data_IF_031852453373
#
_entry.id   IF_031852453373
#
_cell.length_a   1.000
_cell.length_b   1.000
_cell.length_c   1.000
_cell.angle_alpha   90.00
_cell.angle_beta   90.00
_cell.angle_gamma   90.00
#
_symmetry.space_group_name_H-M   'P 1'
#
loop_
_entity.id
_entity.type
_entity.pdbx_description
1 polymer ?
#
# COMPACT_ATOMS: atom_id res chain seq x y z
N UNK A 1 -110.41 29.93 -16.13
CA UNK A 1 -110.56 28.63 -16.25
C UNK A 1 -112.42 28.07 -15.56
N UNK A 2 -112.86 27.34 -16.70
CA UNK A 2 -114.10 27.03 -16.38
C UNK A 2 -114.03 25.62 -15.25
N UNK A 3 -114.97 26.03 -14.29
CA UNK A 3 -115.59 24.53 -13.61
C UNK A 3 -115.33 23.42 -14.17
N UNK A 4 -115.64 22.93 -15.21
CA UNK A 4 -115.31 21.59 -15.80
C UNK A 4 -113.95 21.55 -15.41
N UNK A 5 -112.79 22.00 -15.77
CA UNK A 5 -111.63 21.65 -15.87
C UNK A 5 -111.02 20.89 -14.64
N UNK A 6 -111.88 21.79 -13.42
CA UNK A 6 -111.58 21.40 -12.17
C UNK A 6 -112.25 20.38 -11.73
N UNK A 7 -113.05 19.30 -12.19
CA UNK A 7 -113.83 18.23 -12.03
C UNK A 7 -113.00 17.32 -12.65
N UNK A 8 -112.77 17.54 -13.72
CA UNK A 8 -111.60 16.73 -14.63
C UNK A 8 -110.12 16.30 -14.34
N UNK A 9 -109.76 17.29 -13.58
CA UNK A 9 -108.44 17.07 -12.47
C UNK A 9 -108.84 16.23 -11.37
N UNK A 10 -109.60 16.65 -10.73
CA UNK A 10 -110.12 15.71 -9.42
C UNK A 10 -110.45 14.28 -9.76
N UNK A 11 -111.56 14.23 -10.90
CA UNK A 11 -111.10 12.76 -11.45
C UNK A 11 -109.92 12.25 -11.78
N UNK A 12 -108.86 12.51 -12.50
CA UNK A 12 -107.65 12.23 -13.25
C UNK A 12 -107.20 11.67 -11.73
N UNK A 13 -106.57 12.37 -10.80
CA UNK A 13 -106.00 12.81 -9.25
C UNK A 13 -106.78 11.36 -8.60
N UNK A 14 -107.79 11.27 -8.23
CA UNK A 14 -108.22 9.95 -7.90
C UNK A 14 -108.43 9.11 -8.88
N UNK A 15 -108.35 8.66 -10.13
CA UNK A 15 -107.80 7.99 -10.65
C UNK A 15 -106.53 6.91 -10.39
N UNK A 16 -105.38 8.41 -10.78
CA UNK A 16 -104.29 7.83 -10.32
C UNK A 16 -103.62 7.35 -8.65
N UNK A 17 -104.66 8.06 -7.70
CA UNK A 17 -104.80 7.33 -6.55
C UNK A 17 -105.01 5.96 -6.04
N UNK A 18 -106.66 5.64 -6.72
CA UNK A 18 -106.89 4.02 -6.32
C UNK A 18 -105.73 3.34 -7.19
N UNK A 19 -105.53 3.66 -8.42
CA UNK A 19 -104.26 2.47 -9.20
C UNK A 19 -102.61 2.32 -8.42
N UNK A 20 -102.67 2.92 -7.68
CA UNK A 20 -101.60 3.40 -6.78
C UNK A 20 -101.77 2.31 -5.79
N UNK A 21 -102.53 2.30 -4.98
CA UNK A 21 -102.74 1.55 -3.79
C UNK A 21 -103.31 0.04 -4.28
N UNK A 22 -104.14 -0.24 -5.51
CA UNK A 22 -103.95 -1.32 -5.63
C UNK A 22 -102.64 -2.08 -6.19
N UNK A 23 -101.77 -1.54 -6.93
CA UNK A 23 -100.44 -1.81 -7.09
C UNK A 23 -99.75 -2.35 -5.96
N UNK A 24 -99.61 -1.35 -4.70
CA UNK A 24 -98.94 -1.97 -3.60
C UNK A 24 -99.62 -3.12 -3.18
N UNK A 25 -100.90 -3.35 -3.52
CA UNK A 25 -101.62 -4.28 -2.41
C UNK A 25 -101.27 -5.63 -3.26
N UNK A 26 -101.35 -5.26 -4.50
CA UNK A 26 -100.29 -6.78 -5.65
C UNK A 26 -99.26 -6.65 -5.44
N UNK A 27 -98.33 -5.93 -4.77
CA UNK A 27 -96.51 -6.57 -4.52
C UNK A 27 -96.91 -7.29 -3.33
N UNK A 28 -97.69 -6.56 -2.40
CA UNK A 28 -97.58 -6.80 -1.08
C UNK A 28 -98.32 -8.77 -0.84
N UNK A 29 -99.01 -8.84 -1.74
CA UNK A 29 -99.70 -9.86 -2.10
C UNK A 29 -99.46 -11.54 -2.82
N UNK A 30 -98.08 -11.42 -2.76
CA UNK A 30 -97.35 -12.64 -3.34
C UNK A 30 -96.93 -12.96 -2.30
N UNK A 31 -98.01 -14.00 -1.81
CA UNK A 31 -97.60 -15.23 -0.65
C UNK A 31 -96.22 -15.54 -0.98
N UNK A 32 -95.44 -15.32 0.68
CA UNK A 32 -94.44 -16.75 0.96
C UNK A 32 -95.55 -17.76 1.01
N UNK A 33 -95.14 -19.02 0.08
CA UNK A 33 -95.91 -20.72 0.25
C UNK A 33 -95.27 -20.93 1.79
N UNK A 34 -95.99 -21.22 2.51
CA UNK A 34 -95.45 -22.41 3.85
C UNK A 34 -95.34 -23.30 3.25
N UNK A 35 -93.86 -24.12 3.24
CA UNK A 35 -93.72 -25.62 3.34
C UNK A 35 -93.60 -25.80 4.30
N UNK A 36 -94.63 -27.05 5.02
CA UNK A 36 -94.05 -27.47 6.29
C UNK A 36 -93.14 -28.81 6.43
N UNK A 37 -92.08 -29.08 7.35
CA UNK A 37 -91.31 -30.16 7.94
C UNK A 37 -90.20 -30.66 6.92
N UNK A 38 -89.31 -30.87 8.02
CA UNK A 38 -88.42 -31.33 9.01
C UNK A 38 -86.86 -30.92 9.52
N UNK A 39 -86.74 -31.12 11.08
CA UNK A 39 -85.90 -30.18 11.38
C UNK A 39 -84.26 -30.80 10.82
N UNK A 40 -83.43 -30.08 10.04
CA UNK A 40 -82.15 -29.88 10.19
C UNK A 40 -82.28 -28.86 10.92
N UNK A 41 -81.11 -28.79 11.87
CA UNK A 41 -80.50 -27.44 12.51
C UNK A 41 -80.05 -26.61 11.85
N UNK A 42 -80.46 -25.06 12.40
CA UNK A 42 -79.79 -23.70 11.52
C UNK A 42 -78.24 -24.35 11.64
N UNK A 43 -77.44 -25.08 12.71
CA UNK A 43 -76.22 -25.23 11.97
C UNK A 43 -75.89 -26.34 10.61
N UNK A 44 -76.89 -27.51 10.59
CA UNK A 44 -76.80 -28.32 8.98
C UNK A 44 -77.04 -27.19 7.86
N UNK A 45 -77.68 -26.57 7.66
CA UNK A 45 -78.65 -25.09 6.89
C UNK A 45 -76.85 -24.60 6.46
N UNK A 46 -76.28 -23.72 7.77
CA UNK A 46 -74.73 -23.22 7.45
C UNK A 46 -73.76 -24.00 7.09
N UNK A 47 -73.75 -25.45 7.46
CA UNK A 47 -72.77 -26.48 7.29
C UNK A 47 -72.69 -26.69 5.62
N UNK A 48 -73.86 -26.66 5.25
CA UNK A 48 -74.04 -27.32 3.43
C UNK A 48 -73.78 -25.68 2.79
N UNK A 49 -74.06 -24.52 3.28
CA UNK A 49 -73.64 -23.41 2.83
C UNK A 49 -72.32 -23.34 2.59
N UNK A 50 -71.86 -23.24 3.82
CA UNK A 50 -70.27 -23.20 3.73
C UNK A 50 -69.41 -24.43 2.93
N UNK A 51 -69.99 -25.55 2.63
CA UNK A 51 -69.61 -26.67 1.87
C UNK A 51 -70.02 -25.95 0.13
N UNK A 52 -71.03 -25.10 0.22
CA UNK A 52 -71.21 -24.92 -1.35
C UNK A 52 -69.98 -23.38 -1.53
N UNK A 53 -69.52 -22.31 -0.41
CA UNK A 53 -68.62 -21.12 -0.45
C UNK A 53 -67.55 -21.68 -0.22
N UNK A 54 -67.20 -23.15 0.25
CA UNK A 54 -65.61 -23.92 0.06
C UNK A 54 -65.69 -24.79 -0.76
N UNK A 55 -66.41 -24.15 -2.26
CA UNK A 55 -66.18 -25.25 -3.21
C UNK A 55 -65.01 -25.99 -3.50
N UNK A 56 -64.69 -27.13 -4.05
CA UNK A 56 -63.58 -27.69 -4.49
C UNK A 56 -62.83 -26.39 -5.60
N UNK A 57 -63.55 -26.14 -6.77
CA UNK A 57 -63.04 -24.52 -7.63
C UNK A 57 -62.37 -23.53 -6.66
N UNK A 58 -63.12 -23.27 -5.32
CA UNK A 58 -62.44 -21.87 -4.92
C UNK A 58 -61.42 -22.44 -3.79
N UNK A 59 -61.38 -23.64 -3.46
CA UNK A 59 -60.31 -24.45 -2.96
C UNK A 59 -59.12 -24.54 -4.08
N UNK A 60 -59.28 -25.02 -5.24
CA UNK A 60 -58.28 -25.00 -6.49
C UNK A 60 -57.68 -23.55 -6.86
N UNK A 61 -58.56 -22.81 -7.13
CA UNK A 61 -58.03 -21.34 -7.49
C UNK A 61 -57.37 -20.45 -6.51
N UNK A 62 -57.34 -20.72 -5.27
CA UNK A 62 -57.00 -20.33 -4.06
C UNK A 62 -55.98 -20.97 -3.69
N UNK A 63 -55.92 -22.00 -4.05
CA UNK A 63 -54.21 -22.92 -4.30
C UNK A 63 -53.51 -22.37 -5.48
N UNK A 64 -54.38 -22.27 -6.71
CA UNK A 64 -53.98 -21.32 -7.74
C UNK A 64 -53.26 -20.09 -7.75
N UNK A 65 -53.64 -19.28 -7.09
CA UNK A 65 -53.57 -18.15 -6.86
C UNK A 65 -52.22 -18.17 -5.51
N UNK A 66 -52.83 -18.64 -4.87
CA UNK A 66 -51.37 -19.15 -3.72
C UNK A 66 -49.91 -19.20 -4.08
N UNK A 67 -50.11 -20.36 -4.94
CA UNK A 67 -48.77 -20.88 -6.05
C UNK A 67 -48.64 -19.59 -6.74
N UNK A 68 -48.88 -19.24 -7.59
CA UNK A 68 -48.63 -18.33 -8.29
C UNK A 68 -48.12 -17.08 -7.75
N UNK A 69 -48.54 -16.12 -6.64
CA UNK A 69 -48.36 -15.93 -5.27
C UNK A 69 -46.60 -15.89 -4.79
N UNK A 70 -46.69 -17.24 -4.94
CA UNK A 70 -45.55 -17.73 -3.76
C UNK A 70 -44.16 -17.70 -4.92
N UNK A 71 -44.38 -18.25 -6.57
CA UNK A 71 -44.26 -18.45 -7.55
C UNK A 71 -42.98 -16.16 -7.52
N UNK A 72 -43.67 -15.93 -7.65
CA UNK A 72 -44.39 -14.19 -7.89
C UNK A 72 -43.08 -13.66 -6.80
N UNK A 73 -43.05 -14.00 -5.54
CA UNK A 73 -42.15 -13.43 -4.18
C UNK A 73 -41.59 -14.28 -4.26
N UNK A 74 -40.69 -15.37 -4.90
CA UNK A 74 -39.48 -16.38 -4.74
C UNK A 74 -38.93 -15.54 -5.74
N UNK A 75 -39.36 -15.55 -7.01
CA UNK A 75 -38.68 -14.80 -8.67
C UNK A 75 -38.14 -13.67 -8.05
N UNK A 76 -39.41 -12.58 -7.36
CA UNK A 76 -38.45 -11.20 -6.81
C UNK A 76 -37.36 -10.98 -5.84
N UNK A 77 -38.00 -12.07 -5.15
CA UNK A 77 -37.03 -11.94 -3.92
C UNK A 77 -35.10 -12.66 -4.49
N UNK A 78 -35.64 -13.80 -5.45
CA UNK A 78 -34.37 -14.12 -6.32
C UNK A 78 -33.70 -13.25 -7.17
N UNK A 79 -34.19 -12.33 -7.87
CA UNK A 79 -33.73 -11.26 -7.91
C UNK A 79 -33.32 -9.78 -7.70
N UNK A 80 -33.75 -9.95 -6.12
CA UNK A 80 -33.53 -8.38 -4.95
C UNK A 80 -31.74 -9.37 -4.44
N UNK A 81 -32.02 -10.39 -3.71
CA UNK A 81 -30.90 -11.42 -3.65
C UNK A 81 -29.82 -10.93 -4.95
N UNK A 82 -29.80 -11.40 -5.72
CA UNK A 82 -28.74 -11.47 -6.90
C UNK A 82 -28.44 -9.96 -7.16
N UNK A 83 -29.20 -8.72 -7.44
CA UNK A 83 -28.97 -8.12 -7.64
C UNK A 83 -27.99 -7.20 -5.97
N UNK A 84 -28.40 -7.24 -5.13
CA UNK A 84 -27.54 -7.04 -3.73
C UNK A 84 -25.97 -7.76 -3.64
N UNK A 85 -26.15 -8.96 -4.02
CA UNK A 85 -24.88 -9.72 -3.98
C UNK A 85 -24.13 -9.27 -5.57
N UNK A 86 -24.86 -8.39 -6.36
CA UNK A 86 -23.79 -8.05 -7.60
C UNK A 86 -23.49 -6.57 -6.84
N UNK A 87 -24.20 -5.66 -6.69
CA UNK A 87 -23.76 -4.19 -5.63
C UNK A 87 -22.70 -4.44 -5.21
N UNK A 88 -22.93 -5.43 -3.66
CA UNK A 88 -22.08 -5.95 -2.84
C UNK A 88 -20.58 -5.97 -3.27
N UNK A 89 -21.00 -6.80 -4.36
CA UNK A 89 -19.05 -7.07 -5.04
C UNK A 89 -18.82 -6.65 -5.76
N UNK A 90 -19.14 -5.84 -6.67
CA UNK A 90 -18.82 -3.98 -7.27
C UNK A 90 -18.27 -3.62 -5.77
N UNK A 91 -19.61 -2.86 -4.56
CA UNK A 91 -18.89 -1.99 -3.83
C UNK A 91 -17.36 -2.64 -2.90
N UNK A 92 -17.45 -4.09 -2.89
CA UNK A 92 -16.39 -4.78 -1.95
C UNK A 92 -14.93 -4.58 -2.96
N UNK A 93 -15.18 -4.29 -4.40
CA UNK A 93 -13.40 -4.35 -5.10
C UNK A 93 -13.63 -3.40 -5.25
N UNK A 94 -13.98 -2.27 -5.38
CA UNK A 94 -13.39 -0.45 -4.95
C UNK A 94 -13.61 -0.55 -4.02
N UNK A 95 -13.90 -1.19 -2.96
CA UNK A 95 -13.02 -1.04 -1.39
C UNK A 95 -11.73 -1.87 -1.28
N UNK A 96 -11.44 -2.55 -1.99
CA UNK A 96 -10.31 -3.64 -1.99
C UNK A 96 -9.26 -3.10 -2.94
N UNK A 97 -9.78 -2.36 -3.62
CA UNK A 97 -8.70 -1.62 -4.79
C UNK A 97 -8.45 -0.44 -4.73
N UNK A 98 -8.78 0.27 -3.59
CA UNK A 98 -9.34 2.18 -3.30
C UNK A 98 -7.70 1.30 -1.98
N UNK A 99 -8.02 0.23 -0.97
CA UNK A 99 -7.83 0.17 0.43
C UNK A 99 -6.34 -0.37 -0.03
N UNK A 100 -6.04 -1.32 -0.77
CA UNK A 100 -4.81 -1.79 -1.42
C UNK A 100 -3.60 -0.56 -2.01
N UNK A 101 -4.54 0.23 -2.85
CA UNK A 101 -3.73 1.52 -3.24
C UNK A 101 -3.14 2.41 -1.87
N UNK A 102 -4.05 2.49 -1.56
CA UNK A 102 -3.77 3.34 -0.20
C UNK A 102 -2.51 2.65 0.71
N UNK A 103 -2.56 1.49 0.94
CA UNK A 103 -1.37 0.75 1.78
C UNK A 103 -0.16 0.63 1.03
N UNK A 104 -0.37 0.61 -0.40
CA UNK A 104 0.61 0.31 -1.37
C UNK A 104 1.62 1.81 -1.21
N UNK A 105 0.20 2.64 -1.23
CA UNK A 105 1.46 4.34 -1.37
C UNK A 105 1.73 4.45 0.18
N UNK A 106 0.94 4.40 1.12
CA UNK A 106 2.04 3.73 2.41
C UNK A 106 3.52 3.65 2.68
N UNK A 107 3.50 2.50 2.50
CA UNK A 107 4.34 1.59 2.09
C UNK A 107 5.32 2.01 1.35
N UNK A 108 5.09 2.40 0.40
CA UNK A 108 6.11 3.12 -0.85
C UNK A 108 6.56 4.20 -0.25
N UNK A 109 6.00 5.29 0.34
CA UNK A 109 6.74 6.08 0.85
C UNK A 109 7.49 5.93 1.94
N UNK A 110 7.17 4.81 2.98
CA UNK A 110 8.29 4.36 3.85
C UNK A 110 9.65 3.75 3.23
N UNK A 111 8.88 2.90 2.16
CA UNK A 111 10.49 2.64 1.42
C UNK A 111 11.56 3.74 0.98
N UNK A 112 10.67 4.93 -0.01
CA UNK A 112 11.47 5.75 -0.22
C UNK A 112 11.73 6.87 1.34
N UNK A 113 11.46 6.88 1.97
CA UNK A 113 12.38 7.47 3.03
C UNK A 113 13.80 6.38 3.67
N UNK A 114 13.03 5.55 3.80
CA UNK A 114 14.06 4.23 4.07
C UNK A 114 15.75 4.33 3.48
N UNK A 115 14.87 4.29 2.18
CA UNK A 115 16.21 3.98 0.97
C UNK A 115 16.98 5.82 0.96
N UNK A 116 16.36 7.08 1.22
CA UNK A 116 16.62 8.10 1.27
C UNK A 116 18.03 7.90 2.77
N UNK A 117 17.52 7.13 3.67
CA UNK A 117 18.55 7.27 5.01
C UNK A 117 19.12 6.47 4.92
N UNK A 118 19.54 5.47 4.02
CA UNK A 118 20.32 4.39 3.74
C UNK A 118 21.73 4.92 2.74
N UNK A 119 21.22 5.85 1.84
CA UNK A 119 21.95 6.72 0.83
C UNK A 119 22.70 7.65 2.14
N UNK A 120 22.19 8.38 2.23
CA UNK A 120 22.23 9.33 3.66
C UNK A 120 23.57 8.95 4.28
N UNK A 121 23.21 7.63 4.98
CA UNK A 121 24.37 6.96 5.68
C UNK A 121 25.79 6.72 5.00
N UNK A 122 25.17 6.00 3.93
CA UNK A 122 26.30 5.32 3.27
C UNK A 122 27.26 6.57 2.40
N UNK A 123 26.93 8.01 2.26
CA UNK A 123 27.23 9.36 1.86
C UNK A 123 28.52 9.93 2.82
N UNK A 124 27.56 9.64 4.40
CA UNK A 124 28.65 9.95 5.69
C UNK A 124 29.65 9.30 5.99
N UNK A 125 29.15 7.76 5.81
CA UNK A 125 30.17 7.09 5.53
C UNK A 125 31.45 6.97 4.72
N UNK A 126 31.14 7.02 3.71
CA UNK A 126 32.06 7.46 2.44
C UNK A 126 32.92 8.52 2.92
N UNK A 127 32.28 9.66 3.27
CA UNK A 127 33.04 10.59 3.89
C UNK A 127 33.47 10.85 5.31
N UNK A 128 33.18 10.32 6.10
CA UNK A 128 34.16 9.71 7.18
C UNK A 128 35.53 8.71 6.57
N UNK A 129 35.38 7.65 5.78
CA UNK A 129 36.31 6.99 5.31
C UNK A 129 37.38 7.84 4.57
N UNK A 130 36.98 8.91 3.65
CA UNK A 130 37.91 9.50 2.88
C UNK A 130 38.90 10.54 3.78
N UNK A 131 38.21 10.85 5.03
CA UNK A 131 38.78 11.94 6.12
C UNK A 131 39.49 11.09 6.87
N UNK A 132 39.30 9.98 7.41
CA UNK A 132 40.35 8.37 7.77
C UNK A 132 41.75 8.46 6.84
N UNK A 133 41.07 8.08 5.66
CA UNK A 133 42.50 7.83 4.43
C UNK A 133 43.20 8.76 4.75
N UNK A 134 42.82 10.36 4.39
CA UNK A 134 43.72 11.27 4.21
C UNK A 134 44.66 11.46 5.57
N UNK A 135 43.86 11.70 6.39
CA UNK A 135 44.61 11.54 7.87
C UNK A 135 45.76 10.18 8.19
N UNK A 136 45.58 9.34 7.77
CA UNK A 136 46.36 8.00 7.63
C UNK A 136 47.60 8.40 6.42
N UNK A 137 47.13 8.73 5.25
CA UNK A 137 47.92 9.23 4.38
C UNK A 137 49.11 10.57 4.89
N UNK A 138 48.44 11.51 5.49
CA UNK A 138 49.42 12.40 6.00
C UNK A 138 50.43 11.86 7.38
N UNK A 139 49.98 10.83 8.34
CA UNK A 139 50.70 10.37 9.09
C UNK A 139 51.89 9.17 8.49
N UNK A 140 51.59 8.32 7.36
CA UNK A 140 52.19 7.79 7.05
C UNK A 140 53.27 8.56 6.15
N UNK A 141 52.96 9.79 5.46
CA UNK A 141 53.73 10.60 4.68
C UNK A 141 54.70 11.36 5.81
N UNK A 142 54.57 11.52 6.82
CA UNK A 142 55.31 11.87 7.84
C UNK A 142 56.23 10.91 8.80
N UNK A 143 56.01 9.61 8.08
CA UNK A 143 56.75 9.18 9.17
C UNK A 143 57.22 7.74 8.37
N UNK A 144 57.83 7.80 6.65
CA UNK A 144 58.54 7.85 5.64
C UNK A 144 59.17 8.83 5.72
N UNK A 145 58.99 10.11 5.50
CA UNK A 145 59.79 11.18 5.96
C UNK A 145 60.96 11.32 6.85
N UNK A 146 60.15 10.66 7.79
CA UNK A 146 61.16 10.89 9.61
C UNK A 146 61.75 9.34 9.13
N UNK A 147 61.56 8.14 8.56
CA UNK A 147 62.37 7.21 8.21
C UNK A 147 63.40 7.50 7.34
N UNK A 148 63.31 8.26 6.31
CA UNK A 148 64.18 8.88 5.00
C UNK A 148 65.37 9.10 5.64
N UNK A 149 65.10 10.46 6.58
CA UNK A 149 66.06 11.29 7.18
C UNK A 149 67.04 10.14 8.34
N UNK A 150 66.18 9.65 9.15
CA UNK A 150 67.01 8.90 10.36
C UNK A 150 68.16 7.59 8.87
N UNK A 151 67.79 7.13 7.78
CA UNK A 151 68.25 6.39 7.13
C UNK A 151 69.37 7.34 6.79
N UNK A 152 69.11 8.46 6.17
CA UNK A 152 70.21 9.38 5.14
C UNK A 152 71.05 9.44 6.63
N UNK A 153 70.63 9.93 7.76
CA UNK A 153 71.64 10.64 9.00
C UNK A 153 72.76 9.17 9.18
N UNK A 154 72.06 7.90 9.35
CA UNK A 154 72.93 6.56 9.53
C UNK A 154 73.68 6.44 8.17
N UNK A 155 73.80 6.64 6.93
CA UNK A 155 74.47 6.58 6.52
C UNK A 155 75.91 7.84 6.09
N UNK A 156 74.94 8.80 6.02
CA UNK A 156 76.24 10.34 6.41
C UNK A 156 77.49 9.18 7.66
N UNK A 157 76.72 8.85 8.64
CA UNK A 157 77.30 8.52 10.08
C UNK A 157 78.73 7.98 9.42
N UNK A 158 78.05 6.19 9.04
CA UNK A 158 79.16 5.38 8.65
C UNK A 158 79.71 6.17 7.28
N UNK A 159 79.53 7.15 6.58
CA UNK A 159 80.16 7.21 5.37
C UNK A 159 81.61 8.37 6.08
N UNK A 160 81.25 9.03 6.91
CA UNK A 160 81.87 9.99 7.95
C UNK A 160 83.06 8.66 8.92
N UNK A 161 82.68 8.08 9.47
CA UNK A 161 84.11 6.94 10.26
C UNK A 161 84.32 6.17 9.18
N UNK A 162 84.26 5.59 7.91
CA UNK A 162 84.60 4.97 7.10
C UNK A 162 85.63 6.54 6.43
N UNK A 163 85.57 7.08 5.69
CA UNK A 163 86.09 8.27 5.24
C UNK A 163 87.65 8.61 6.46
N UNK A 164 86.90 8.73 7.77
CA UNK A 164 88.35 8.48 9.03
C UNK A 164 89.46 7.59 8.54
N UNK A 165 89.07 6.30 8.61
CA UNK A 165 89.50 5.54 8.45
C UNK A 165 90.35 5.49 7.07
N UNK A 166 90.04 5.45 5.71
CA UNK A 166 90.49 5.82 4.56
C UNK A 166 91.17 6.88 4.15
N UNK A 167 91.21 8.14 4.84
CA UNK A 167 91.83 9.04 4.48
C UNK A 167 92.84 8.92 5.89
N UNK A 168 92.99 8.71 7.05
CA UNK A 168 93.55 8.56 7.89
C UNK A 168 95.06 7.04 6.98
N UNK A 169 94.36 6.25 6.17
CA UNK A 169 95.45 5.11 5.49
C UNK A 169 95.80 5.67 4.27
N UNK A 170 95.41 6.45 3.50
CA UNK A 170 96.36 7.59 2.31
C UNK A 170 96.91 8.29 3.03
N UNK A 171 96.75 8.87 3.82
CA UNK A 171 97.55 10.11 4.75
C UNK A 171 98.89 9.52 4.98
N UNK A 172 98.72 8.68 6.19
CA UNK A 172 99.68 7.17 6.16
C UNK A 172 100.85 7.03 5.22
N UNK A 173 99.80 6.51 3.91
CA UNK A 173 100.64 6.07 2.51
C UNK A 173 101.49 7.50 2.28
N UNK A 174 100.80 8.70 2.33
CA UNK A 174 101.55 9.41 1.51
C UNK A 174 102.90 9.85 2.64
N UNK A 175 102.07 10.07 4.17
CA UNK A 175 103.58 10.54 4.82
C UNK A 175 104.82 9.72 4.93
N UNK A 176 105.71 9.85 4.26
CA UNK A 176 106.99 9.07 3.71
C UNK A 176 108.26 9.98 4.62
N UNK A 177 108.71 9.03 5.37
CA UNK A 177 109.52 9.05 6.43
C UNK A 177 111.05 10.53 6.35
N UNK A 178 110.19 11.46 5.96
CA UNK A 178 111.42 12.80 6.65
C UNK A 178 110.73 14.26 6.30
N UNK A 179 110.88 14.34 7.74
CA UNK A 179 111.06 16.07 8.14
C UNK A 179 110.39 17.70 6.93
N UNK A 180 109.73 18.34 8.25
CA UNK A 180 109.24 19.09 7.72
C UNK A 180 107.40 18.95 7.26
N UNK A 181 106.14 19.60 8.72
CA UNK A 181 105.49 18.75 8.20
C UNK A 181 104.69 20.60 7.26
N UNK A 182 105.01 21.30 6.63
CA UNK A 182 104.09 22.61 6.17
C UNK A 182 104.62 21.97 4.43
N UNK A 183 105.67 22.04 4.38
CA UNK A 183 105.96 21.41 2.67
C UNK A 183 105.27 19.93 2.68
N UNK A 184 104.79 18.65 3.59
CA UNK A 184 103.71 18.08 3.28
C UNK A 184 102.79 18.27 3.46
N UNK A 185 102.45 18.87 3.59
CA UNK A 185 100.53 18.75 3.45
C UNK A 185 100.04 19.40 2.10
N UNK A 186 101.40 20.04 1.46
CA UNK A 186 100.75 20.59 -0.04
C UNK A 186 100.88 19.48 -0.71
N UNK A 187 101.74 18.15 -0.68
CA UNK A 187 102.17 16.73 -1.15
C UNK A 187 100.90 15.73 -0.76
N UNK A 188 100.91 15.60 0.75
CA UNK A 188 99.18 15.00 1.08
C UNK A 188 98.53 15.21 0.49
N UNK A 189 97.54 16.71 -0.30
CA UNK A 189 96.80 17.20 -0.65
C UNK A 189 96.60 17.10 -1.93
N UNK A 190 98.23 16.63 -2.74
CA UNK A 190 98.17 16.55 -4.11
C UNK A 190 97.74 15.01 -4.43
N UNK A 191 98.30 14.38 -3.18
CA UNK A 191 98.06 13.30 -3.70
C UNK A 191 96.73 12.48 -3.08
N UNK A 192 95.97 12.83 -2.39
CA UNK A 192 95.04 12.98 -2.30
C UNK A 192 94.29 13.35 -2.96
N UNK A 193 94.00 14.61 -3.60
CA UNK A 193 93.28 15.13 -5.00
C UNK A 193 93.48 13.92 -5.78
N UNK A 194 94.99 13.41 -6.53
CA UNK A 194 95.21 12.44 -7.37
C UNK A 194 94.64 10.50 -7.32
N UNK A 195 94.26 10.72 -6.15
CA UNK A 195 93.65 9.19 -5.67
C UNK A 195 92.29 9.29 -5.33
N UNK A 196 91.24 10.55 -5.44
CA UNK A 196 90.34 11.14 -5.15
C UNK A 196 89.24 10.12 -6.07
N UNK A 197 89.16 9.73 -6.45
CA UNK A 197 88.73 8.49 -7.22
C UNK A 197 88.42 7.19 -7.20
N UNK A 198 89.36 6.93 -6.45
CA UNK A 198 89.95 5.48 -5.87
C UNK A 198 89.28 5.42 -4.70
N UNK A 199 89.53 6.71 -3.45
CA UNK A 199 88.81 7.36 -2.33
C UNK A 199 87.29 7.09 -2.42
N UNK A 200 86.67 7.37 -3.49
CA UNK A 200 85.26 7.23 -3.36
C UNK A 200 84.59 6.12 -3.77
N UNK A 201 85.42 5.42 -4.26
CA UNK A 201 85.34 3.85 -4.81
C UNK A 201 85.22 2.71 -3.69
N UNK A 202 86.32 3.35 -2.47
CA UNK A 202 86.39 2.78 -1.91
C UNK A 202 85.23 3.03 -0.05
N UNK A 203 85.30 3.93 -0.63
CA UNK A 203 84.08 4.76 0.38
C UNK A 203 82.54 4.25 0.24
N UNK A 204 82.25 3.68 -1.15
CA UNK A 204 81.31 3.55 -2.05
C UNK A 204 80.65 2.23 -1.58
N UNK A 205 81.95 0.99 -1.35
CA UNK A 205 82.10 -0.19 -1.76
C UNK A 205 81.93 -0.78 0.33
N UNK A 206 82.81 0.31 1.14
CA UNK A 206 82.46 -0.43 2.24
C UNK A 206 83.48 -1.34 3.15
N UNK A 207 84.59 -0.90 2.08
CA UNK A 207 86.38 -1.97 2.70
C UNK A 207 86.79 -1.43 3.95
#
# INVERSE_FOLDING_TARGET
MTIWWLYLILGLLGAVGTAFVWLIIKINGQGVAPKKNAPGTIEEAADQDVEHIFNEEFREELRNRGRLHFEKIIGENAMFLQQDLRLTTSQLNEYMKTEITSKLKEEFAKYEESIMDAKQLAIESIQKTNAAIDEQRAILGDQVKGEILAEKQQLVARFEENMTDIVNHYVLAAIGNQIDLNDQLEYILADLEANKKAMIEDISSGA
#
